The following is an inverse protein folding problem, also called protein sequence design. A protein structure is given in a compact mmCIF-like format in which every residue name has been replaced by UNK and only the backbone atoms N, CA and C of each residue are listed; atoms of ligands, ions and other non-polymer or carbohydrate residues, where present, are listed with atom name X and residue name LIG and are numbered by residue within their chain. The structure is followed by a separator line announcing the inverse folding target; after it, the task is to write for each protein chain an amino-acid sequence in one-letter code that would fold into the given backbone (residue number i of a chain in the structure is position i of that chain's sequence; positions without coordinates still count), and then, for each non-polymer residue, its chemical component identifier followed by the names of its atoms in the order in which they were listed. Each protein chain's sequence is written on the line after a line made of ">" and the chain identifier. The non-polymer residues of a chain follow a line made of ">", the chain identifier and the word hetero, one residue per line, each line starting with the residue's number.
data_IF_761317322135
#
_entry.id   IF_761317322135
#
_cell.length_a   1.000
_cell.length_b   1.000
_cell.length_c   1.000
_cell.angle_alpha   90.00
_cell.angle_beta   90.00
_cell.angle_gamma   90.00
#
_symmetry.space_group_name_H-M   'P 1'
#
loop_
_entity.id
_entity.type
_entity.pdbx_description
1 polymer ?
#
# COMPACT_ATOMS: atom_id res chain seq x y z
N UNK A 1 22.13 -5.96 9.53
CA UNK A 1 22.27 -5.15 8.30
C UNK A 1 22.30 -3.56 9.25
N UNK A 2 23.45 -3.07 9.48
CA UNK A 2 23.68 -1.80 9.49
C UNK A 2 23.68 -0.71 8.39
N UNK A 3 22.52 -0.71 7.67
CA UNK A 3 22.65 0.22 6.53
C UNK A 3 23.15 1.59 7.31
N UNK A 4 24.61 1.80 6.91
CA UNK A 4 25.39 3.09 7.49
C UNK A 4 24.55 3.97 7.00
N UNK A 5 23.89 5.10 7.21
CA UNK A 5 22.92 6.14 6.86
C UNK A 5 24.10 6.67 5.30
N UNK A 6 23.39 6.73 4.18
CA UNK A 6 23.83 7.33 3.12
C UNK A 6 24.33 9.03 3.37
N UNK A 7 25.27 9.09 3.91
CA UNK A 7 25.84 10.42 3.91
C UNK A 7 27.07 10.73 4.55
N UNK A 8 28.46 10.32 3.48
CA UNK A 8 29.31 11.35 3.42
C UNK A 8 30.23 11.20 2.23
N UNK A 9 29.31 12.45 1.74
CA UNK A 9 29.36 12.86 0.23
C UNK A 9 29.97 14.20 0.42
N UNK A 10 31.03 14.84 1.38
CA UNK A 10 31.14 16.14 1.40
C UNK A 10 32.78 15.89 1.19
N UNK A 11 33.15 16.21 0.07
CA UNK A 11 34.51 16.35 0.01
C UNK A 11 35.52 15.79 -1.43
N UNK A 12 35.57 16.31 -2.45
CA UNK A 12 36.53 16.11 -3.64
C UNK A 12 37.13 14.84 -4.06
N UNK A 13 36.98 14.79 -5.44
CA UNK A 13 37.71 14.28 -6.07
C UNK A 13 37.64 12.98 -6.33
N UNK A 14 37.06 12.13 -5.49
CA UNK A 14 36.93 10.54 -5.86
C UNK A 14 35.60 9.71 -6.30
N UNK A 15 34.87 10.50 -7.64
CA UNK A 15 33.66 10.09 -7.54
C UNK A 15 33.30 8.71 -8.01
N UNK A 16 34.23 8.12 -9.42
CA UNK A 16 34.14 6.73 -9.48
C UNK A 16 34.37 5.38 -8.35
N UNK A 17 34.61 5.44 -7.41
CA UNK A 17 34.65 4.29 -6.67
C UNK A 17 34.28 4.34 -5.53
N UNK A 18 33.66 5.45 -4.70
CA UNK A 18 32.46 5.42 -4.03
C UNK A 18 31.33 5.56 -4.82
N UNK A 19 30.98 5.92 -5.81
CA UNK A 19 30.04 5.14 -6.55
C UNK A 19 29.29 3.92 -6.80
N UNK A 20 30.96 3.54 -7.23
CA UNK A 20 30.62 1.70 -7.61
C UNK A 20 30.26 1.15 -5.95
N UNK A 21 31.13 1.63 -5.13
CA UNK A 21 30.76 1.23 -3.43
C UNK A 21 29.43 0.97 -3.75
N UNK A 22 28.83 2.35 -3.55
CA UNK A 22 27.15 2.84 -2.99
C UNK A 22 26.39 1.64 -3.48
N UNK A 23 26.82 1.66 -5.33
CA UNK A 23 26.16 0.59 -6.10
C UNK A 23 26.11 -0.69 -5.50
N UNK A 24 27.26 -1.43 -5.24
CA UNK A 24 27.26 -2.39 -4.46
C UNK A 24 26.48 -2.99 -3.39
N UNK A 25 26.67 -1.84 -2.23
CA UNK A 25 26.28 -1.71 -1.14
C UNK A 25 24.26 -1.81 -1.49
N UNK A 26 23.60 -0.81 -2.40
CA UNK A 26 22.16 -1.30 -2.64
C UNK A 26 21.87 -2.42 -3.34
N UNK A 27 22.85 -3.28 -4.42
CA UNK A 27 22.24 -4.32 -4.76
C UNK A 27 22.40 -5.58 -3.58
N UNK A 28 23.77 -5.62 -2.75
CA UNK A 28 23.29 -6.33 -1.63
C UNK A 28 22.17 -6.24 -0.45
N UNK A 29 22.19 -4.95 -0.53
CA UNK A 29 20.57 -4.49 0.14
C UNK A 29 19.50 -4.97 -0.55
N UNK A 30 18.77 -4.69 -1.39
CA UNK A 30 17.93 -4.97 -2.09
C UNK A 30 17.74 -7.02 -2.00
N UNK A 31 18.93 -7.50 -2.69
CA UNK A 31 19.14 -9.20 -2.55
C UNK A 31 18.93 -9.46 -0.85
N UNK A 32 19.45 -8.76 0.05
CA UNK A 32 19.33 -8.81 1.08
C UNK A 32 17.43 -9.24 1.59
N UNK A 33 16.89 -7.99 1.47
CA UNK A 33 15.23 -8.31 1.42
C UNK A 33 14.94 -8.70 0.84
N UNK A 34 14.89 -9.42 -0.86
CA UNK A 34 14.36 -10.42 -0.94
C UNK A 34 14.57 -11.94 -0.72
N UNK A 35 15.86 -11.93 -0.04
CA UNK A 35 16.18 -13.19 0.85
C UNK A 35 15.25 -13.41 1.98
N UNK A 36 15.01 -11.97 2.41
CA UNK A 36 14.51 -12.23 4.00
C UNK A 36 12.67 -12.43 3.59
N UNK A 37 12.50 -11.89 2.15
CA UNK A 37 10.83 -12.18 2.00
C UNK A 37 10.67 -13.58 1.56
N UNK A 38 11.70 -14.02 1.00
CA UNK A 38 11.80 -15.42 0.54
C UNK A 38 11.53 -16.35 1.76
N UNK A 39 12.78 -16.01 2.70
CA UNK A 39 12.64 -16.68 3.86
C UNK A 39 10.91 -16.63 5.07
N UNK A 40 10.43 -15.50 4.78
CA UNK A 40 8.95 -15.08 5.52
C UNK A 40 8.13 -16.55 4.76
N UNK A 41 8.42 -16.34 3.63
CA UNK A 41 7.36 -16.82 2.54
C UNK A 41 7.50 -18.97 2.97
N UNK A 42 8.80 -18.84 2.92
CA UNK A 42 8.75 -20.75 3.43
C UNK A 42 7.96 -20.66 5.01
N UNK A 43 8.80 -19.75 5.48
CA UNK A 43 8.17 -20.31 7.48
C UNK A 43 6.47 -19.81 7.62
N UNK A 44 6.12 -18.39 6.78
CA UNK A 44 4.58 -18.36 7.10
C UNK A 44 4.02 -19.44 5.97
N UNK A 45 4.21 -20.67 5.55
CA UNK A 45 3.75 -21.60 4.73
C UNK A 45 2.32 -20.95 3.74
N UNK A 46 2.72 -19.58 2.93
CA UNK A 46 1.77 -19.34 2.25
C UNK A 46 2.26 -19.12 0.82
N UNK A 47 3.46 -20.41 0.75
CA UNK A 47 3.83 -20.22 -0.37
C UNK A 47 3.01 -20.49 -1.91
N UNK A 48 2.78 -20.18 -3.17
CA UNK A 48 2.05 -20.12 -3.90
C UNK A 48 2.13 -21.48 -4.61
N UNK A 49 3.24 -22.74 -4.41
CA UNK A 49 2.86 -23.88 -4.63
C UNK A 49 2.74 -24.60 -3.30
N UNK A 50 1.54 -25.21 -2.75
CA UNK A 50 1.17 -25.74 -1.29
C UNK A 50 2.23 -26.32 -0.88
N UNK A 51 2.89 -25.87 0.46
CA UNK A 51 4.31 -26.82 0.42
C UNK A 51 4.85 -26.90 -0.48
N UNK A 52 5.59 -25.42 -0.36
CA UNK A 52 7.37 -25.40 -1.17
C UNK A 52 7.57 -26.82 -1.32
N UNK A 53 7.75 -28.01 -2.13
CA UNK A 53 8.51 -29.45 -2.32
C UNK A 53 8.43 -30.28 -0.95
N UNK A 54 8.31 -29.94 0.07
CA UNK A 54 8.53 -30.79 1.45
C UNK A 54 7.21 -31.41 1.76
N UNK A 55 7.22 -32.61 1.35
CA UNK A 55 6.53 -33.47 1.82
C UNK A 55 6.58 -34.04 3.62
N UNK A 56 6.24 -32.68 4.36
CA UNK A 56 6.78 -33.04 5.88
C UNK A 56 5.02 -32.85 6.75
N UNK A 57 5.42 -33.01 7.60
CA UNK A 57 3.76 -33.58 8.47
C UNK A 57 3.83 -31.76 8.96
N UNK A 58 2.00 -31.18 8.71
CA UNK A 58 1.91 -30.13 9.72
C UNK A 58 1.87 -29.64 11.10
N UNK A 59 2.58 -30.60 11.78
CA UNK A 59 3.67 -30.73 13.29
C UNK A 59 4.73 -29.88 12.69
N UNK A 60 5.72 -30.46 11.74
CA UNK A 60 6.66 -29.47 11.80
C UNK A 60 6.74 -28.21 10.85
N UNK A 61 6.00 -28.20 10.11
CA UNK A 61 5.86 -26.89 9.77
C UNK A 61 4.91 -25.58 10.82
N UNK A 62 4.04 -26.41 11.67
CA UNK A 62 3.64 -25.42 13.10
C UNK A 62 4.64 -25.17 13.64
N UNK A 63 5.43 -26.10 14.25
CA UNK A 63 7.17 -26.15 14.81
C UNK A 63 7.73 -24.92 14.38
N UNK A 64 8.29 -25.03 13.15
CA UNK A 64 9.14 -24.17 12.39
C UNK A 64 8.53 -22.87 12.19
N UNK A 65 7.07 -22.54 12.26
CA UNK A 65 6.27 -21.33 12.57
C UNK A 65 6.80 -20.52 13.69
N UNK A 66 6.30 -21.48 14.56
CA UNK A 66 6.20 -21.12 15.99
C UNK A 66 7.67 -20.70 16.60
N UNK A 67 8.74 -21.62 16.11
CA UNK A 67 10.13 -20.86 16.37
C UNK A 67 10.88 -19.85 16.24
N UNK A 68 10.02 -19.15 15.01
CA UNK A 68 10.12 -18.26 14.29
C UNK A 68 9.45 -17.29 14.66
N UNK A 69 8.25 -16.90 15.38
CA UNK A 69 7.00 -16.38 16.12
C UNK A 69 8.13 -16.11 17.43
N UNK A 70 8.24 -17.30 18.13
CA UNK A 70 8.18 -17.20 19.62
C UNK A 70 10.33 -16.82 19.75
N UNK A 71 10.81 -16.12 20.69
CA UNK A 71 11.82 -15.86 21.20
C UNK A 71 12.35 -17.29 21.86
N UNK A 72 13.66 -17.60 21.18
CA UNK A 72 14.18 -18.58 21.97
C UNK A 72 15.03 -18.46 23.14
N UNK A 73 13.81 -19.69 24.34
CA UNK A 73 14.22 -19.74 25.31
C UNK A 73 13.29 -18.65 26.19
N UNK A 74 11.83 -18.13 26.32
CA UNK A 74 11.51 -17.70 27.41
C UNK A 74 11.12 -17.80 28.49
N UNK A 75 12.39 -18.56 28.94
CA UNK A 75 12.25 -19.73 29.91
C UNK A 75 13.78 -19.19 31.17
N UNK A 76 14.63 -18.61 30.67
CA UNK A 76 16.33 -18.31 31.03
C UNK A 76 16.13 -16.94 31.31
N UNK A 77 16.16 -16.23 30.16
CA UNK A 77 16.52 -14.37 30.81
C UNK A 77 15.88 -13.94 29.45
N UNK A 78 15.32 -12.87 29.49
CA UNK A 78 13.69 -12.32 28.97
C UNK A 78 14.59 -11.02 28.06
N UNK A 79 15.85 -11.91 27.55
CA UNK A 79 16.57 -11.02 25.82
C UNK A 79 16.59 -11.26 25.03
N UNK A 80 16.12 -12.25 24.51
CA UNK A 80 15.95 -13.03 23.42
C UNK A 80 14.83 -12.29 22.22
N UNK A 81 15.10 -11.85 21.29
CA UNK A 81 13.92 -11.55 20.70
C UNK A 81 14.13 -12.35 18.95
N UNK A 82 12.19 -12.68 18.87
CA UNK A 82 12.03 -13.14 17.81
C UNK A 82 12.64 -13.42 16.64
N UNK A 83 12.73 -14.56 15.70
CA UNK A 83 13.52 -14.09 14.14
C UNK A 83 12.52 -13.18 13.56
N UNK A 84 11.24 -13.30 13.69
CA UNK A 84 10.07 -12.06 13.10
C UNK A 84 10.85 -11.06 13.71
N UNK A 85 10.83 -10.86 14.79
CA UNK A 85 10.69 -9.71 15.11
C UNK A 85 11.68 -8.61 14.49
N UNK A 86 13.70 -9.01 14.57
CA UNK A 86 14.43 -9.07 13.88
C UNK A 86 14.33 -8.21 12.45
N UNK A 87 13.42 -9.13 11.59
CA UNK A 87 12.69 -9.19 10.38
C UNK A 87 12.35 -8.09 10.18
N UNK A 88 11.00 -7.82 11.36
CA UNK A 88 10.08 -6.34 11.41
C UNK A 88 11.52 -5.32 11.54
N UNK A 89 12.44 -5.17 12.64
CA UNK A 89 12.99 -4.57 12.30
C UNK A 89 13.48 -3.56 11.30
N UNK A 90 14.67 -4.99 11.12
CA UNK A 90 15.43 -4.54 9.80
C UNK A 90 13.95 -3.67 8.93
N UNK A 91 12.90 -4.50 8.43
CA UNK A 91 12.22 -3.79 7.35
C UNK A 91 11.64 -2.39 7.60
N UNK A 92 11.37 -2.10 8.45
CA UNK A 92 11.29 -0.57 9.22
C UNK A 92 12.21 0.02 9.24
N UNK A 93 13.67 -0.10 9.58
CA UNK A 93 14.95 0.79 9.42
C UNK A 93 15.21 0.92 7.60
N UNK A 94 14.90 -0.36 6.99
CA UNK A 94 15.02 -0.23 5.67
C UNK A 94 14.10 0.89 5.20
N UNK A 95 13.12 0.98 5.56
CA UNK A 95 11.99 1.70 4.87
C UNK A 95 12.27 3.30 5.16
N UNK A 96 12.82 3.40 6.58
CA UNK A 96 13.47 4.67 6.73
C UNK A 96 14.36 5.40 5.70
N UNK A 97 15.73 4.85 5.30
CA UNK A 97 16.21 4.62 4.26
C UNK A 97 15.69 5.11 2.79
N UNK A 98 14.63 4.52 2.79
CA UNK A 98 13.52 4.57 1.18
C UNK A 98 12.51 6.33 1.47
N UNK A 99 11.83 6.45 3.05
CA UNK A 99 11.51 7.73 3.37
C UNK A 99 12.53 8.72 2.55
N UNK A 100 14.08 8.47 3.08
CA UNK A 100 15.25 9.78 2.98
C UNK A 100 15.39 10.20 1.68
N UNK A 101 15.50 8.76 0.60
CA UNK A 101 15.39 8.32 -0.80
C UNK A 101 14.43 9.70 -1.30
N UNK A 102 13.36 9.33 -1.28
CA UNK A 102 11.84 9.71 -2.04
C UNK A 102 11.53 11.19 -1.41
N UNK A 103 12.04 11.70 -0.28
CA UNK A 103 11.66 12.82 0.73
C UNK A 103 12.82 13.97 0.25
N UNK A 104 14.18 13.32 0.78
CA UNK A 104 15.34 14.24 0.53
C UNK A 104 16.26 14.11 -0.50
N UNK A 105 16.32 12.91 -1.45
CA UNK A 105 17.17 12.48 -2.68
C UNK A 105 16.56 13.69 -3.37
N UNK A 106 17.16 14.38 -4.31
CA UNK A 106 17.23 15.09 -5.16
C UNK A 106 16.83 14.34 -6.73
N UNK A 107 16.11 14.87 -7.74
CA UNK A 107 15.48 14.13 -9.13
C UNK A 107 16.03 13.07 -9.68
N UNK A 108 17.59 13.56 -9.48
CA UNK A 108 18.29 12.35 -10.26
C UNK A 108 18.92 11.17 -9.10
N UNK A 109 18.31 11.05 -7.93
CA UNK A 109 18.12 9.81 -7.29
C UNK A 109 17.01 9.13 -6.78
N UNK A 110 16.04 9.75 -7.50
CA UNK A 110 14.60 8.63 -7.84
C UNK A 110 14.50 8.28 -9.25
N UNK A 111 15.22 8.52 -10.09
CA UNK A 111 14.82 8.15 -11.80
C UNK A 111 15.85 7.32 -11.96
N UNK A 112 16.50 6.38 -10.58
CA UNK A 112 17.31 5.44 -10.57
C UNK A 112 16.74 4.28 -10.77
N UNK A 113 16.65 3.13 -11.45
CA UNK A 113 15.75 2.07 -11.66
C UNK A 113 15.89 1.01 -10.30
N UNK A 114 17.21 0.94 -9.89
CA UNK A 114 18.08 0.47 -8.94
C UNK A 114 17.58 0.96 -7.50
N UNK A 115 17.45 2.18 -7.78
CA UNK A 115 16.49 2.93 -6.34
C UNK A 115 14.77 2.76 -6.29
N UNK A 116 14.62 2.34 -7.06
CA UNK A 116 12.94 1.75 -7.60
C UNK A 116 13.08 0.01 -7.25
N UNK A 117 13.68 -0.57 -7.59
CA UNK A 117 14.14 -2.31 -6.93
C UNK A 117 14.25 -2.51 -5.38
N UNK A 118 15.12 -1.60 -5.22
CA UNK A 118 15.36 -1.61 -3.54
C UNK A 118 14.35 -1.27 -2.86
N UNK A 119 13.83 0.18 -2.85
CA UNK A 119 12.75 0.54 -2.56
C UNK A 119 11.66 -0.59 -2.69
N UNK A 120 10.98 -1.28 -3.74
CA UNK A 120 9.90 -2.16 -3.76
C UNK A 120 10.19 -3.30 -3.27
N UNK A 121 11.67 -3.87 -2.88
CA UNK A 121 11.86 -5.10 -2.15
C UNK A 121 12.09 -5.00 -0.45
N UNK A 122 12.05 -3.49 -0.30
CA UNK A 122 11.58 -3.08 0.89
C UNK A 122 10.27 -2.86 1.24
N UNK A 123 9.47 -2.50 0.38
CA UNK A 123 7.84 -2.04 1.11
C UNK A 123 7.41 -3.63 0.43
N UNK A 124 7.89 -4.82 0.01
CA UNK A 124 7.15 -5.94 -0.11
C UNK A 124 7.28 -6.87 1.33
N UNK A 125 9.28 -6.74 1.45
CA UNK A 125 9.70 -7.13 2.57
C UNK A 125 8.45 -7.01 3.76
N UNK A 126 8.27 -5.48 3.76
CA UNK A 126 7.59 -5.29 5.13
C UNK A 126 5.62 -5.45 4.81
N UNK A 127 5.37 -5.36 3.42
CA UNK A 127 4.23 -6.05 3.15
C UNK A 127 4.01 -7.53 3.61
N UNK A 128 4.89 -8.28 3.25
CA UNK A 128 5.04 -9.92 4.12
C UNK A 128 5.03 -9.70 5.71
N UNK A 129 5.74 -9.39 5.71
CA UNK A 129 5.97 -9.14 7.77
C UNK A 129 4.84 -8.68 8.14
N UNK A 130 4.05 -7.78 7.85
CA UNK A 130 2.99 -7.31 8.19
C UNK A 130 1.46 -8.24 8.04
N UNK A 131 1.47 -8.93 6.78
CA UNK A 131 0.80 -9.80 6.34
C UNK A 131 0.76 -10.95 6.78
N UNK A 132 1.88 -11.29 8.23
CA UNK A 132 2.07 -12.24 9.54
C UNK A 132 0.77 -12.58 10.33
N UNK A 133 0.74 -13.36 9.60
CA UNK A 133 -1.03 -14.38 10.68
C UNK A 133 -0.66 -14.52 12.03
N UNK A 134 -0.37 -14.09 13.36
CA UNK A 134 -0.39 -14.99 14.08
C UNK A 134 -1.55 -15.49 14.96
N UNK A 135 -1.26 -16.51 15.64
CA UNK A 135 -2.00 -17.60 16.01
C UNK A 135 -3.14 -18.08 15.46
N UNK A 136 -2.30 -18.57 14.18
CA UNK A 136 -3.52 -19.38 13.39
C UNK A 136 -3.89 -20.64 13.77
N UNK A 137 -4.14 -20.62 15.58
CA UNK A 137 -4.30 -21.97 16.21
C UNK A 137 -5.83 -22.55 15.72
N UNK A 138 -6.10 -22.24 14.26
CA UNK A 138 -7.45 -22.97 13.98
C UNK A 138 -7.98 -23.10 12.06
N UNK A 139 -7.68 -24.10 11.71
CA UNK A 139 -7.38 -24.79 10.65
C UNK A 139 -8.46 -23.80 9.72
N UNK A 140 -8.10 -22.49 9.58
CA UNK A 140 -8.44 -21.76 8.10
C UNK A 140 -7.42 -21.35 7.90
N UNK A 141 -7.08 -22.64 6.80
CA UNK A 141 -6.36 -21.99 5.65
C UNK A 141 -6.62 -20.70 5.32
N UNK A 142 -5.89 -19.54 5.38
CA UNK A 142 -5.58 -18.64 4.45
C UNK A 142 -5.02 -18.83 3.31
N UNK A 143 -5.73 -19.49 2.58
CA UNK A 143 -5.10 -19.52 0.85
C UNK A 143 -6.26 -19.31 0.20
N UNK A 144 -6.51 -17.74 0.53
CA UNK A 144 -7.38 -17.44 -0.81
C UNK A 144 -6.88 -15.97 -0.81
N UNK A 145 -5.03 -15.52 -1.09
CA UNK A 145 -4.08 -14.98 -1.70
C UNK A 145 -4.24 -15.64 -3.41
N UNK A 146 -5.22 -15.16 -3.92
CA UNK A 146 -5.18 -15.61 -5.05
C UNK A 146 -3.91 -15.11 -5.95
N UNK A 147 -3.01 -16.45 -6.23
CA UNK A 147 -2.26 -16.34 -7.66
C UNK A 147 -2.89 -15.83 -9.09
N UNK A 148 -3.16 -14.90 -8.86
CA UNK A 148 -3.55 -14.52 -10.18
C UNK A 148 -3.53 -12.92 -10.39
N UNK A 149 -2.92 -12.29 -11.26
CA UNK A 149 -3.55 -11.06 -11.55
C UNK A 149 -4.92 -10.40 -11.53
N UNK A 150 -5.42 -9.22 -11.31
CA UNK A 150 -6.27 -9.17 -10.97
C UNK A 150 -7.19 -9.51 -10.06
N UNK A 151 -8.16 -8.67 -9.11
CA UNK A 151 -9.34 -8.78 -8.42
C UNK A 151 -9.03 -9.21 -6.82
N UNK A 152 -8.78 -8.17 -6.25
CA UNK A 152 -9.02 -8.86 -4.53
C UNK A 152 -10.57 -9.12 -4.49
N UNK A 153 -10.77 -9.79 -4.34
CA UNK A 153 -12.02 -10.50 -3.66
C UNK A 153 -12.60 -9.62 -2.22
N UNK A 154 -13.39 -8.53 -2.40
CA UNK A 154 -14.44 -8.34 -1.30
C UNK A 154 -14.94 -9.34 -0.90
N UNK A 155 -14.59 -9.34 0.67
CA UNK A 155 -15.36 -9.92 1.68
C UNK A 155 -15.12 -10.86 2.52
N UNK A 156 -13.71 -10.88 2.81
CA UNK A 156 -13.35 -11.38 3.83
C UNK A 156 -12.21 -10.27 4.48
N UNK A 157 -12.49 -9.61 5.84
CA UNK A 157 -11.93 -8.99 6.60
C UNK A 157 -10.67 -9.54 7.27
N UNK A 158 -9.37 -9.54 6.82
CA UNK A 158 -8.27 -9.53 7.29
C UNK A 158 -7.56 -8.69 8.20
N UNK A 159 -8.16 -8.63 9.39
CA UNK A 159 -7.88 -7.80 10.49
C UNK A 159 -6.25 -8.57 11.06
N UNK A 160 -5.14 -7.32 10.82
CA UNK A 160 -3.99 -7.86 11.67
C UNK A 160 -3.79 -7.65 12.73
N UNK A 161 -3.22 -8.60 13.58
CA UNK A 161 -3.09 -9.10 14.93
C UNK A 161 -1.32 -9.03 15.37
N UNK A 162 -0.96 -7.82 15.40
CA UNK A 162 0.05 -7.72 15.66
C UNK A 162 0.56 -7.52 17.15
N UNK A 163 1.66 -8.10 17.85
CA UNK A 163 1.69 -9.29 19.22
C UNK A 163 2.36 -7.40 19.80
N UNK A 164 1.99 -7.10 21.14
CA UNK A 164 2.37 -5.69 22.01
C UNK A 164 3.72 -5.86 21.65
N UNK A 165 4.57 -6.24 21.40
CA UNK A 165 6.48 -5.98 21.19
C UNK A 165 6.60 -5.20 20.26
N UNK A 166 5.27 -5.12 19.01
CA UNK A 166 5.49 -4.06 18.08
C UNK A 166 5.26 -3.50 18.50
N UNK A 167 4.69 -2.61 19.06
CA UNK A 167 4.15 -1.27 19.41
C UNK A 167 4.89 -0.06 19.71
N UNK A 168 6.32 -0.42 19.80
CA UNK A 168 7.34 0.93 19.59
C UNK A 168 7.25 0.98 17.85
N UNK A 169 7.33 0.44 17.29
CA UNK A 169 7.82 0.32 15.86
C UNK A 169 6.24 0.40 14.96
N UNK A 170 4.92 -0.05 15.36
CA UNK A 170 4.04 0.04 14.34
C UNK A 170 3.37 1.42 14.68
N UNK A 171 3.24 1.44 15.93
CA UNK A 171 2.13 2.67 16.45
C UNK A 171 2.73 4.15 16.76
N UNK A 172 4.08 4.20 15.71
CA UNK A 172 4.95 5.29 15.80
C UNK A 172 4.42 6.27 14.87
N UNK A 173 3.63 7.58 15.38
CA UNK A 173 3.08 8.16 14.14
C UNK A 173 4.64 9.14 13.12
N UNK A 174 5.73 9.39 13.36
CA UNK A 174 6.50 9.34 12.42
C UNK A 174 6.83 8.37 11.14
N UNK A 175 6.59 6.99 11.52
CA UNK A 175 6.47 5.94 10.52
C UNK A 175 5.28 5.93 9.95
N UNK A 176 4.51 6.52 10.31
CA UNK A 176 2.84 6.55 9.38
C UNK A 176 3.09 7.73 8.44
N UNK A 177 3.81 8.90 9.16
CA UNK A 177 4.23 9.96 8.28
C UNK A 177 5.37 9.92 7.02
N UNK A 178 6.27 8.82 7.53
CA UNK A 178 7.20 8.33 6.32
C UNK A 178 6.59 7.29 5.53
N UNK A 179 5.42 6.75 5.75
CA UNK A 179 4.78 5.83 4.34
C UNK A 179 3.80 6.93 3.85
N UNK A 180 3.41 7.76 4.35
CA UNK A 180 2.53 8.23 3.20
C UNK A 180 3.90 9.31 2.47
N UNK A 181 4.37 9.95 2.88
CA UNK A 181 5.84 11.10 2.38
C UNK A 181 6.39 9.66 1.14
N UNK A 182 6.85 8.82 1.26
CA UNK A 182 6.96 7.53 0.38
C UNK A 182 6.19 7.82 -0.72
N UNK A 183 4.75 7.43 -0.19
CA UNK A 183 3.95 7.25 -1.33
C UNK A 183 3.75 8.69 -1.85
N UNK A 184 3.34 10.20 -1.71
CA UNK A 184 3.50 11.24 -2.01
C UNK A 184 4.58 11.46 -3.05
N UNK A 185 5.83 10.66 -2.46
CA UNK A 185 7.39 11.36 -2.86
C UNK A 185 7.70 10.06 -4.61
N UNK A 186 6.64 8.75 -4.61
CA UNK A 186 6.58 8.22 -5.49
C UNK A 186 5.83 8.75 -6.62
N UNK A 187 4.80 8.79 -6.04
CA UNK A 187 3.72 9.54 -7.37
C UNK A 187 4.11 10.85 -7.48
N UNK A 188 5.20 11.44 -7.04
CA UNK A 188 5.56 12.81 -7.37
C UNK A 188 4.92 13.82 -7.24
N UNK A 189 5.21 14.94 -7.19
CA UNK A 189 4.48 16.33 -6.61
C UNK A 189 3.05 16.97 -7.71
N UNK A 190 2.46 18.08 -7.16
CA UNK A 190 1.15 18.40 -8.04
C UNK A 190 1.88 19.45 -9.03
N UNK A 191 1.40 18.93 -10.29
CA UNK A 191 2.12 19.85 -11.47
C UNK A 191 3.35 19.37 -12.57
N UNK A 192 3.86 18.22 -11.86
CA UNK A 192 5.03 17.87 -12.84
C UNK A 192 4.56 16.79 -13.12
N UNK A 193 4.48 16.79 -14.81
CA UNK A 193 4.08 15.39 -15.46
C UNK A 193 4.59 14.08 -14.52
N UNK A 194 4.59 13.23 -14.62
CA UNK A 194 4.89 11.86 -13.66
C UNK A 194 6.56 11.97 -14.64
N UNK A 195 7.33 11.98 -13.90
CA UNK A 195 8.66 11.68 -14.44
C UNK A 195 8.85 10.72 -14.87
N UNK A 196 8.97 10.82 -16.20
CA UNK A 196 9.50 9.67 -17.00
C UNK A 196 9.35 8.21 -16.54
N UNK A 197 8.36 7.74 -16.77
CA UNK A 197 8.01 6.80 -15.88
C UNK A 197 9.28 5.36 -15.78
N UNK A 198 9.65 5.55 -14.37
CA UNK A 198 10.87 4.65 -14.76
C UNK A 198 10.15 3.41 -14.31
N UNK A 199 10.39 2.31 -15.06
CA UNK A 199 9.90 1.63 -15.46
C UNK A 199 9.42 0.42 -13.72
N UNK A 200 8.61 0.17 -13.26
CA UNK A 200 8.70 -0.23 -11.66
C UNK A 200 7.97 0.43 -10.69
N UNK A 201 8.20 1.92 -10.77
CA UNK A 201 7.45 3.03 -10.00
C UNK A 201 5.70 2.94 -10.16
N UNK A 202 5.10 2.17 -10.83
CA UNK A 202 3.88 2.35 -10.44
C UNK A 202 3.34 0.90 -9.89
N UNK A 203 4.21 0.10 -9.73
CA UNK A 203 4.25 -1.67 -9.24
C UNK A 203 5.14 -1.15 -7.79
N UNK A 204 5.85 -0.01 -7.17
CA UNK A 204 6.43 0.17 -6.25
C UNK A 204 4.81 1.59 -5.61
N UNK A 205 4.49 2.05 -6.32
CA UNK A 205 2.99 2.83 -5.66
C UNK A 205 2.20 2.36 -4.79
N UNK A 206 1.75 1.10 -5.79
CA UNK A 206 0.83 -0.11 -5.39
C UNK A 206 1.27 -0.45 -4.30
N UNK A 207 2.50 -1.26 -4.39
CA UNK A 207 3.08 -1.69 -3.00
C UNK A 207 3.18 -1.03 -1.77
N UNK A 208 3.25 0.62 -1.75
CA UNK A 208 3.19 1.10 -0.60
C UNK A 208 1.52 1.46 -0.75
N UNK A 209 0.42 1.92 -1.24
CA UNK A 209 -1.00 1.82 -1.06
C UNK A 209 -1.15 -0.01 -0.35
N UNK A 210 -0.79 -0.71 -0.71
CA UNK A 210 -1.13 -1.98 0.13
C UNK A 210 0.03 -2.11 1.44
N UNK A 211 1.07 -1.58 1.63
CA UNK A 211 1.20 -1.37 3.25
C UNK A 211 0.66 -0.64 3.97
N UNK A 212 0.11 0.74 3.15
CA UNK A 212 -1.06 1.66 4.01
C UNK A 212 -2.43 0.45 4.18
N UNK A 213 -2.68 -0.29 3.58
CA UNK A 213 -4.17 -1.47 3.40
C UNK A 213 -3.53 -2.12 4.77
N UNK A 214 -2.51 -2.59 4.72
CA UNK A 214 -2.21 -3.56 5.74
C UNK A 214 -2.39 -3.02 7.27
N UNK A 215 -1.60 -1.32 7.41
CA UNK A 215 -1.22 -0.78 8.43
C UNK A 215 -3.21 -0.50 8.86
N UNK A 216 -3.75 -0.13 7.78
CA UNK A 216 -5.50 0.52 8.30
C UNK A 216 -5.80 -0.74 9.00
N UNK A 217 -5.31 -2.18 8.74
CA UNK A 217 -6.03 -3.32 9.02
C UNK A 217 -5.45 -3.98 10.68
N UNK A 218 -4.76 -3.17 11.29
CA UNK A 218 -3.98 -3.33 12.47
C UNK A 218 -5.22 -3.11 13.80
N UNK A 219 -5.18 -4.43 14.50
CA UNK A 219 -6.24 -3.94 15.60
C UNK A 219 -5.31 -5.06 16.64
N UNK A 220 -6.45 -4.60 18.17
CA UNK A 220 -5.76 -5.30 19.21
C UNK A 220 -5.25 -5.25 19.98
N UNK A 221 -4.00 -6.16 21.13
CA UNK A 221 -3.03 -5.70 21.83
C UNK A 221 -2.00 -4.55 21.47
N UNK A 222 -1.21 -4.67 20.19
CA UNK A 222 -0.45 -3.80 19.74
C UNK A 222 -0.89 -2.34 20.24
N UNK A 223 -1.89 -1.58 20.62
CA UNK A 223 -2.42 -0.43 20.98
C UNK A 223 -2.76 -0.26 22.56
N UNK A 224 -2.15 0.35 23.63
CA UNK A 224 -1.39 0.05 24.82
C UNK A 224 -3.09 0.83 25.50
N UNK A 225 -4.05 1.63 24.79
CA UNK A 225 -5.26 2.02 25.04
C UNK A 225 -5.75 2.38 24.01
N UNK A 226 -7.21 2.89 24.04
CA UNK A 226 -8.19 3.04 22.92
C UNK A 226 -8.03 4.41 22.20
N UNK A 227 -7.01 5.07 23.07
CA UNK A 227 -6.68 6.86 23.16
C UNK A 227 -5.85 6.55 21.88
N UNK A 228 -4.85 5.81 22.27
CA UNK A 228 -3.58 5.64 21.08
C UNK A 228 -4.29 5.36 19.90
N UNK A 229 -5.24 3.86 20.10
CA UNK A 229 -5.80 3.82 19.28
C UNK A 229 -6.45 4.95 18.33
N UNK A 230 -7.65 5.87 18.61
CA UNK A 230 -8.12 6.41 18.12
C UNK A 230 -7.35 7.22 17.54
N UNK A 231 -5.84 7.55 17.84
CA UNK A 231 -4.92 8.69 17.58
C UNK A 231 -4.17 7.95 16.19
N UNK A 232 -4.00 6.69 16.36
CA UNK A 232 -3.86 6.18 15.32
C UNK A 232 -4.46 5.82 14.06
N UNK A 233 -5.46 5.97 14.57
CA UNK A 233 -6.78 5.76 13.09
C UNK A 233 -7.10 7.45 12.47
N UNK A 234 -6.84 7.79 13.36
CA UNK A 234 -7.18 9.69 12.79
C UNK A 234 -5.84 10.06 11.87
N UNK A 235 -4.49 9.50 12.09
CA UNK A 235 -3.37 9.98 11.04
C UNK A 235 -4.04 9.04 9.94
N UNK A 236 -4.50 7.82 9.84
CA UNK A 236 -4.57 7.02 8.74
C UNK A 236 -5.90 7.80 7.74
N UNK A 237 -6.61 7.98 8.71
CA UNK A 237 -7.91 8.78 7.92
C UNK A 237 -7.33 10.22 7.30
N UNK A 238 -6.59 11.15 7.88
CA UNK A 238 -5.92 12.21 7.40
C UNK A 238 -4.73 12.32 6.11
N UNK A 239 -4.63 11.09 6.24
CA UNK A 239 -3.57 10.96 5.33
C UNK A 239 -4.08 10.33 4.40
N UNK A 240 -4.84 9.00 4.31
CA UNK A 240 -5.60 8.58 3.21
C UNK A 240 -6.63 9.72 2.44
N UNK A 241 -7.37 10.83 3.30
CA UNK A 241 -8.49 11.43 2.80
C UNK A 241 -7.34 12.68 1.96
N UNK A 242 -5.96 13.51 2.34
CA UNK A 242 -5.05 14.04 1.87
C UNK A 242 -4.96 13.54 0.30
N UNK A 243 -4.10 11.64 0.56
CA UNK A 243 -4.43 11.21 -1.07
C UNK A 243 -5.35 11.22 -2.07
N UNK A 244 -6.29 10.92 -1.44
CA UNK A 244 -7.67 11.03 -2.19
C UNK A 244 -8.23 12.21 -2.73
N UNK A 245 -8.11 13.33 -1.99
CA UNK A 245 -8.22 14.61 -2.39
C UNK A 245 -7.87 15.24 -3.69
N UNK A 246 -6.67 15.22 -3.23
CA UNK A 246 -5.45 14.79 -4.24
C UNK A 246 -5.28 14.38 -5.30
N UNK A 247 -5.90 13.35 -5.56
CA UNK A 247 -6.26 12.32 -6.35
C UNK A 247 -7.17 12.92 -7.35
N UNK A 248 -8.03 13.02 -6.62
CA UNK A 248 -9.77 13.83 -7.03
C UNK A 248 -9.01 15.19 -7.73
N UNK A 249 -8.68 16.09 -7.39
CA UNK A 249 -8.14 17.44 -8.11
C UNK A 249 -7.16 17.33 -9.33
N UNK A 250 -6.28 16.11 -9.08
CA UNK A 250 -5.28 16.09 -10.10
C UNK A 250 -6.28 15.80 -11.35
N UNK A 251 -7.32 14.70 -10.96
CA UNK A 251 -7.92 14.13 -11.98
C UNK A 251 -8.85 14.76 -12.86
N UNK A 252 -9.67 16.20 -11.78
CA UNK A 252 -10.36 16.85 -12.17
C UNK A 252 -9.43 17.84 -13.51
N UNK A 253 -8.45 18.14 -13.16
CA UNK A 253 -7.22 19.47 -13.46
C UNK A 253 -7.18 17.88 -15.45
N UNK A 254 -7.30 17.22 -14.76
CA UNK A 254 -6.91 16.26 -16.42
C UNK A 254 -7.73 16.50 -17.31
N UNK A 255 -8.97 15.84 -16.99
CA UNK A 255 -10.50 16.11 -17.50
C UNK A 255 -10.67 17.49 -18.00
N UNK A 256 -10.70 18.45 -17.33
CA UNK A 256 -10.89 19.73 -17.87
C UNK A 256 -9.83 20.22 -19.01
N UNK A 257 -8.51 19.54 -18.40
CA UNK A 257 -7.50 19.37 -20.11
C UNK A 257 -8.29 18.76 -21.14
N UNK A 258 -8.63 17.68 -20.71
CA UNK A 258 -8.95 16.86 -22.20
C UNK A 258 -10.02 17.01 -22.86
N UNK A 259 -11.44 17.51 -21.89
CA UNK A 259 -12.81 18.43 -22.40
C UNK A 259 -12.26 19.80 -23.46
N UNK A 260 -11.02 20.61 -23.13
CA UNK A 260 -10.64 21.37 -24.09
C UNK A 260 -9.94 21.32 -24.94
N UNK A 261 -9.36 20.02 -24.57
CA UNK A 261 -8.27 19.34 -26.29
C UNK A 261 -9.46 18.55 -26.72
N UNK A 262 -10.51 18.08 -26.85
CA UNK A 262 -11.48 17.47 -27.43
C UNK A 262 -12.60 18.85 -27.93
N UNK A 263 -13.14 19.60 -27.53
CA UNK A 263 -13.40 20.98 -28.19
C UNK A 263 -12.74 21.84 -29.00
N UNK A 264 -11.55 21.83 -28.84
CA UNK A 264 -10.45 22.29 -29.74
C UNK A 264 -10.45 21.28 -31.29
N UNK A 265 -10.06 19.83 -30.66
CA UNK A 265 -10.38 18.94 -31.54
C UNK A 265 -11.83 18.66 -32.55
N UNK A 266 -13.27 19.09 -32.12
CA UNK A 266 -14.01 19.09 -32.52
C UNK A 266 -14.27 20.54 -33.89
N UNK A 267 -13.36 21.24 -34.07
CA UNK A 267 -13.22 21.50 -34.78
C UNK A 267 -12.31 21.41 -36.28
N UNK A 268 -11.77 19.94 -36.18
CA UNK A 268 -10.68 19.26 -36.77
C UNK A 268 -11.47 17.67 -37.05
N UNK A 269 -12.10 17.56 -37.80
CA UNK A 269 -12.63 16.05 -38.18
C UNK A 269 -11.88 14.58 -37.53
N UNK A 270 -10.95 14.91 -36.90
CA UNK A 270 -10.40 13.93 -36.17
C UNK A 270 -10.85 13.10 -35.01
N UNK A 271 -12.08 12.08 -35.00
CA UNK A 271 -12.72 11.88 -33.42
C UNK A 271 -11.99 10.43 -32.15
N UNK A 272 -10.60 10.87 -32.79
CA UNK A 272 -9.50 9.29 -32.32
C UNK A 272 -9.28 10.33 -30.53
N UNK A 273 -8.97 11.10 -30.14
CA UNK A 273 -8.18 11.60 -28.92
C UNK A 273 -8.89 11.45 -27.91
N UNK A 274 -10.20 10.56 -27.69
CA UNK A 274 -11.33 10.78 -26.41
C UNK A 274 -10.96 9.36 -25.93
N UNK A 275 -10.56 8.37 -26.68
CA UNK A 275 -10.74 6.96 -26.09
C UNK A 275 -9.01 6.95 -25.34
N UNK A 276 -8.05 7.65 -26.39
CA UNK A 276 -6.89 7.46 -25.64
C UNK A 276 -6.70 7.68 -24.28
N UNK A 277 -7.48 8.77 -23.86
CA UNK A 277 -7.68 9.76 -22.20
C UNK A 277 -8.51 8.69 -21.68
N UNK A 278 -9.45 7.85 -22.04
CA UNK A 278 -10.09 7.46 -21.32
C UNK A 278 -9.17 6.08 -21.02
N UNK A 279 -8.79 5.49 -21.36
CA UNK A 279 -7.55 4.30 -21.75
C UNK A 279 -6.60 4.74 -20.68
N UNK A 280 -6.12 5.99 -20.64
CA UNK A 280 -4.49 6.24 -20.09
C UNK A 280 -5.26 6.75 -18.45
N UNK A 281 -6.52 7.08 -18.69
CA UNK A 281 -7.20 7.27 -16.94
C UNK A 281 -7.46 6.16 -16.06
N UNK A 282 -7.88 5.01 -16.84
CA UNK A 282 -7.97 3.31 -16.43
C UNK A 282 -6.64 3.14 -15.79
N UNK A 283 -5.64 2.86 -16.90
CA UNK A 283 -4.04 2.35 -16.55
C UNK A 283 -3.67 3.19 -14.99
N UNK A 284 -4.10 3.96 -15.21
CA UNK A 284 -2.97 4.83 -13.81
C UNK A 284 -4.21 5.51 -12.92
N UNK A 285 -5.25 6.15 -13.06
CA UNK A 285 -5.89 6.61 -11.91
C UNK A 285 -6.73 5.28 -11.25
N UNK A 286 -7.31 4.17 -11.88
CA UNK A 286 -8.31 3.37 -11.57
C UNK A 286 -7.90 2.74 -10.46
N UNK A 287 -6.55 2.26 -10.49
CA UNK A 287 -6.09 0.97 -9.33
C UNK A 287 -5.89 1.68 -8.57
N UNK A 288 -5.31 2.86 -8.38
CA UNK A 288 -4.81 3.77 -6.77
C UNK A 288 -6.31 4.45 -6.53
N UNK A 289 -7.38 4.83 -7.53
CA UNK A 289 -8.58 4.59 -6.85
C UNK A 289 -8.87 3.82 -5.63
N UNK A 290 -9.18 2.66 -6.54
CA UNK A 290 -9.73 1.32 -5.74
C UNK A 290 -8.54 1.19 -4.52
N UNK A 291 -7.15 1.01 -4.69
CA UNK A 291 -6.58 0.86 -3.40
C UNK A 291 -6.79 1.81 -2.37
N UNK A 292 -7.13 2.88 -2.25
CA UNK A 292 -7.80 4.14 -1.47
C UNK A 292 -9.35 4.08 -1.17
N UNK A 293 -9.67 3.55 -1.78
CA UNK A 293 -11.04 3.15 -1.31
C UNK A 293 -11.36 2.04 -0.74
N UNK A 294 -10.31 1.30 -0.64
CA UNK A 294 -10.22 -0.25 -0.20
C UNK A 294 -9.31 0.47 1.67
N UNK A 295 -8.80 0.90 1.51
CA UNK A 295 -8.01 1.43 2.76
C UNK A 295 -9.16 2.07 3.39
N UNK A 296 -9.67 2.99 3.33
CA UNK A 296 -10.99 3.58 3.57
C UNK A 296 -11.87 2.57 4.08
N UNK A 297 -12.39 1.69 3.48
CA UNK A 297 -12.98 0.38 3.44
C UNK A 297 -12.36 -0.23 4.99
N UNK A 298 -11.27 -0.10 4.18
CA UNK A 298 -10.95 -1.29 5.87
C UNK A 298 -10.81 -0.14 7.42
N UNK A 299 -10.35 1.26 7.15
CA UNK A 299 -10.50 2.00 8.22
C UNK A 299 -11.81 1.83 8.99
N UNK A 300 -12.77 2.23 8.18
CA UNK A 300 -14.38 1.76 8.58
C UNK A 300 -14.59 0.36 9.12
N UNK A 301 -13.84 -0.64 8.24
CA UNK A 301 -14.65 -1.87 9.24
C UNK A 301 -13.70 -2.05 10.54
N UNK A 302 -12.48 -1.76 10.65
CA UNK A 302 -11.86 -1.96 11.54
C UNK A 302 -11.81 -0.98 12.48
N UNK A 303 -11.82 0.27 12.53
CA UNK A 303 -11.92 1.30 13.74
C UNK A 303 -13.89 1.20 14.08
N UNK A 304 -14.78 0.82 13.34
CA UNK A 304 -15.83 1.07 13.81
C UNK A 304 -16.69 2.59 13.50
N UNK A 305 -17.91 3.17 13.42
CA UNK A 305 -18.77 4.08 13.46
C UNK A 305 -18.03 4.85 14.90
N UNK A 306 -18.72 3.57 15.86
CA UNK A 306 -18.39 4.76 17.70
C UNK A 306 -17.16 5.01 17.80
N UNK A 307 -16.28 4.61 16.96
CA UNK A 307 -14.39 5.08 17.32
C UNK A 307 -14.44 6.73 15.98
N UNK A 308 -14.39 6.40 14.99
CA UNK A 308 -14.42 7.31 13.97
C UNK A 308 -15.42 8.28 14.02
N UNK A 309 -16.78 8.04 14.60
CA UNK A 309 -17.46 9.24 15.08
C UNK A 309 -16.57 10.43 16.02
N UNK A 310 -15.62 10.09 16.85
CA UNK A 310 -15.24 10.72 18.11
C UNK A 310 -13.88 11.53 17.17
N UNK A 311 -13.53 11.26 16.26
CA UNK A 311 -12.26 12.16 15.10
C UNK A 311 -12.78 13.49 14.61
N UNK A 312 -12.04 14.39 14.90
CA UNK A 312 -11.96 15.82 14.42
C UNK A 312 -12.31 15.85 12.72
N UNK A 313 -11.58 14.44 12.13
CA UNK A 313 -11.46 14.53 10.59
C UNK A 313 -12.70 13.48 9.83
N UNK A 314 -13.86 13.16 11.00
CA UNK A 314 -15.21 12.43 10.49
C UNK A 314 -15.97 12.92 9.92
N UNK A 315 -16.28 14.02 9.65
CA UNK A 315 -17.11 14.89 8.82
C UNK A 315 -16.50 15.22 7.60
N UNK A 316 -15.11 14.89 7.43
CA UNK A 316 -14.37 15.23 6.15
C UNK A 316 -14.42 13.87 5.68
N UNK A 317 -14.16 12.59 6.37
CA UNK A 317 -14.04 11.41 5.73
C UNK A 317 -15.82 11.64 5.45
N UNK A 318 -16.71 11.26 6.00
CA UNK A 318 -17.83 11.36 4.68
C UNK A 318 -18.28 12.19 4.11
N UNK A 319 -17.35 13.48 4.05
CA UNK A 319 -17.58 14.79 2.53
C UNK A 319 -16.65 13.79 1.65
N UNK A 320 -15.48 13.53 1.84
CA UNK A 320 -14.96 12.93 0.96
C UNK A 320 -15.48 11.48 0.24
N UNK A 321 -16.05 10.52 0.97
CA UNK A 321 -16.69 9.63 0.89
C UNK A 321 -18.00 9.80 -0.21
N UNK A 322 -18.94 10.69 -0.02
CA UNK A 322 -19.62 11.34 -0.73
C UNK A 322 -19.55 11.65 -2.30
N UNK A 323 -18.40 12.76 -1.87
CA UNK A 323 -17.78 13.58 -3.39
C UNK A 323 -17.28 12.46 -3.64
N UNK A 324 -16.54 11.36 -3.89
CA UNK A 324 -15.97 10.61 -4.65
C UNK A 324 -16.97 9.50 -4.86
N UNK A 325 -18.17 9.22 -3.98
CA UNK A 325 -18.99 8.18 -4.60
C UNK A 325 -19.74 8.73 -5.70
N UNK A 326 -20.32 10.16 -5.65
CA UNK A 326 -21.36 11.12 -6.24
C UNK A 326 -20.93 11.02 -7.57
N UNK A 327 -19.11 11.60 -7.60
CA UNK A 327 -18.18 11.51 -9.29
C UNK A 327 -18.63 10.09 -9.84
N UNK A 328 -17.83 9.00 -8.88
CA UNK A 328 -18.36 7.92 -9.95
C UNK A 328 -19.29 7.26 -10.21
N UNK A 329 -20.61 7.30 -9.48
CA UNK A 329 -21.55 7.36 -10.00
C UNK A 329 -22.48 8.29 -10.81
N UNK A 330 -22.01 9.22 -10.99
CA UNK A 330 -22.08 10.15 -12.15
C UNK A 330 -21.31 9.78 -13.61
N UNK A 331 -20.34 9.31 -13.19
CA UNK A 331 -20.06 8.91 -14.29
C UNK A 331 -20.25 7.44 -14.88
N UNK A 332 -20.36 6.78 -14.13
CA UNK A 332 -20.75 5.44 -14.43
C UNK A 332 -21.97 5.83 -15.25
N UNK A 333 -23.02 6.58 -14.95
CA UNK A 333 -24.24 7.00 -15.17
C UNK A 333 -24.02 7.41 -16.97
N UNK A 334 -22.98 8.41 -17.32
CA UNK A 334 -22.70 8.97 -18.65
C UNK A 334 -21.90 7.78 -19.23
N UNK A 335 -21.55 6.68 -18.60
CA UNK A 335 -20.93 6.09 -19.43
C UNK A 335 -22.35 4.58 -19.90
N UNK A 336 -23.19 4.98 -18.96
CA UNK A 336 -24.50 3.72 -19.54
C UNK A 336 -25.42 4.21 -20.61
N UNK A 337 -25.73 5.63 -20.50
CA UNK A 337 -26.42 6.67 -21.51
C UNK A 337 -25.68 6.83 -22.71
N UNK A 338 -24.23 6.54 -22.73
CA UNK A 338 -23.33 6.37 -23.87
C UNK A 338 -23.03 4.73 -24.50
N UNK A 339 -23.42 3.54 -23.68
CA UNK A 339 -22.98 2.54 -23.81
C UNK A 339 -24.55 2.00 -24.78
N UNK A 340 -25.82 2.79 -24.35
CA UNK A 340 -27.23 2.62 -25.08
C UNK A 340 -27.45 1.29 -24.75
N UNK A 341 -27.18 0.46 -23.56
CA UNK A 341 -27.40 -1.20 -23.45
C UNK A 341 -26.40 -2.03 -24.64
N UNK A 342 -25.20 -1.75 -25.00
CA UNK A 342 -24.60 -1.93 -25.97
C UNK A 342 -23.43 -3.00 -24.27
N UNK A 343 -23.72 -4.07 -24.45
CA UNK A 343 -22.62 -5.09 -23.47
C UNK A 343 -21.40 -4.74 -23.50
N UNK A 344 -20.93 -5.00 -24.79
CA UNK A 344 -19.61 -4.93 -25.41
C UNK A 344 -18.34 -3.74 -25.35
N UNK A 345 -19.46 -2.55 -25.29
CA UNK A 345 -18.79 -1.05 -25.18
C UNK A 345 -19.04 -0.71 -23.29
N UNK A 346 -20.06 -1.95 -22.44
CA UNK A 346 -19.92 -1.63 -21.22
C UNK A 346 -18.84 -2.46 -19.71
N UNK A 347 -18.45 -3.30 -21.07
CA UNK A 347 -17.47 -4.66 -19.75
C UNK A 347 -16.48 -3.86 -19.12
N UNK A 348 -15.55 -3.47 -19.86
CA UNK A 348 -14.17 -3.24 -19.80
C UNK A 348 -13.65 -1.99 -19.56
N UNK A 349 -14.41 -0.74 -19.58
CA UNK A 349 -13.75 0.67 -19.42
C UNK A 349 -14.54 1.36 -17.70
N UNK A 350 -15.26 -0.06 -17.08
CA UNK A 350 -15.91 0.51 -16.08
C UNK A 350 -15.68 -0.52 -14.82
N UNK A 351 -14.82 -1.60 -15.01
CA UNK A 351 -14.69 -2.51 -14.09
C UNK A 351 -13.92 -2.04 -12.77
N UNK A 352 -13.06 -0.90 -12.79
CA UNK A 352 -12.61 -0.32 -11.57
C UNK A 352 -13.18 0.61 -11.16
N UNK A 353 -14.16 1.72 -11.59
CA UNK A 353 -14.95 2.57 -10.43
C UNK A 353 -16.10 1.13 -10.38
N UNK A 354 -16.64 0.34 -10.56
CA UNK A 354 -17.96 -0.29 -9.82
C UNK A 354 -17.14 -0.93 -8.51
N UNK A 355 -15.62 -1.45 -8.72
CA UNK A 355 -14.77 -1.80 -7.60
C UNK A 355 -14.59 -1.25 -6.70
N UNK A 356 -14.08 0.18 -6.83
CA UNK A 356 -13.85 1.46 -6.26
C UNK A 356 -15.71 1.52 -5.10
N UNK A 357 -16.57 2.16 -5.78
CA UNK A 357 -17.79 2.40 -5.59
C UNK A 357 -18.32 1.36 -4.61
N UNK A 358 -18.21 0.26 -4.96
CA UNK A 358 -18.44 -1.07 -4.28
C UNK A 358 -18.05 -0.94 -2.92
N UNK A 359 -15.72 -1.10 -3.10
CA UNK A 359 -16.14 -0.85 -1.61
C UNK A 359 -16.39 0.70 -0.63
N UNK A 360 -16.31 1.60 -1.08
CA UNK A 360 -17.42 2.93 -0.66
C UNK A 360 -18.75 2.81 -0.05
N UNK A 361 -19.42 1.77 -0.57
CA UNK A 361 -20.95 1.53 -0.54
C UNK A 361 -20.82 0.23 0.70
N UNK A 362 -20.10 -0.57 0.21
CA UNK A 362 -19.84 -1.77 1.74
C UNK A 362 -19.15 -0.75 3.19
N UNK A 363 -18.62 0.33 2.97
CA UNK A 363 -18.33 1.43 4.21
C UNK A 363 -19.34 1.83 4.37
N UNK A 364 -20.14 2.51 3.83
CA UNK A 364 -21.30 3.49 4.15
C UNK A 364 -22.10 1.95 4.69
N UNK A 365 -22.58 1.24 4.37
CA UNK A 365 -23.23 0.14 4.79
C UNK A 365 -22.76 -0.05 6.67
N UNK A 366 -21.41 -0.66 6.44
CA UNK A 366 -20.78 -0.85 7.98
C UNK A 366 -21.09 0.72 8.33
N UNK A 367 -20.64 1.64 8.44
CA UNK A 367 -21.32 2.63 9.02
C UNK A 367 -22.77 2.88 9.58
N UNK A 368 -23.59 2.55 8.93
CA UNK A 368 -25.08 2.68 9.19
C UNK A 368 -25.45 1.61 10.05
N UNK A 369 -24.70 0.23 10.12
CA UNK A 369 -25.19 -0.99 10.90
C UNK A 369 -23.93 -0.47 12.03
N UNK A 370 -23.53 0.26 12.57
CA UNK A 370 -22.94 0.13 13.47
C UNK A 370 -23.69 0.89 14.87
N UNK A 371 -24.25 0.24 15.74
CA UNK A 371 -25.32 0.97 16.63
C UNK A 371 -25.20 1.78 17.65
#
# INVERSE_FOLDING_TARGET
>A
LVLKPFNDASGGGGGGAALAASRRDSLVASRSASFLSSLLGEFSGTGSGGFGGYNMPLEFHSAVRSSFESPPNAAADGAGSAALDEVMKIGMTALGGVVRIWTEGGVNGRDDARTVELSSAIVTLNCDVLGWEFNSSGGRSTFEISSSSSSFSSGKSTLVRPPERWRDVLVRPDFLGAVFAVYGGVRGAPGRPRLVVVRGTDALAHGVRQLLLLLSSVTGIVFADANQRLAYANFLVDGCLTALSRLHEENAARRAHADAAAAAAANDTTTDGRNEYEEEEEETIGPETIDLCSCIHRLVANFRASQLSRLPSFPTLLGAVNAVGSDLLARNRSSCERARGDPDLWGDANGWRDEALGQLLEAAVLLADDP
#
